data_IF_880711042456
#
_entry.id   IF_880711042456
#
_cell.length_a   1.000
_cell.length_b   1.000
_cell.length_c   1.000
_cell.angle_alpha   90.00
_cell.angle_beta   90.00
_cell.angle_gamma   90.00
#
_symmetry.space_group_name_H-M   'P 1'
#
loop_
_entity.id
_entity.type
_entity.pdbx_description
1 polymer ?
#
# COMPACT_ATOMS: atom_id res chain seq x y z
N UNK A 1 13.48 -2.09 3.75
CA UNK A 1 12.17 -2.75 4.16
C UNK A 1 11.53 -2.50 3.54
N UNK A 2 10.12 -3.84 3.19
CA UNK A 2 9.23 -3.46 1.91
C UNK A 2 8.04 -4.21 2.82
N UNK A 3 6.62 -3.08 1.95
CA UNK A 3 5.35 -3.88 2.39
C UNK A 3 4.38 -3.63 1.33
N UNK A 4 3.50 -4.56 0.93
CA UNK A 4 2.11 -4.40 0.53
C UNK A 4 1.61 -3.03 0.72
N UNK A 5 1.20 -1.71 -0.22
CA UNK A 5 0.35 -1.03 -0.03
C UNK A 5 -0.97 -0.97 -1.15
N UNK A 6 -2.31 -0.76 -0.22
CA UNK A 6 -2.88 -1.13 -1.13
C UNK A 6 -4.00 0.28 -0.87
N UNK A 7 -4.76 1.03 -1.66
CA UNK A 7 -5.57 1.93 -1.68
C UNK A 7 -6.87 1.97 -0.41
N UNK A 8 -7.18 2.75 0.47
CA UNK A 8 -7.98 2.55 1.16
C UNK A 8 -9.53 2.20 0.72
N UNK A 9 -9.78 2.99 -1.08
CA UNK A 9 -10.65 2.83 -1.75
C UNK A 9 -10.74 1.56 -2.67
N UNK A 10 -9.60 0.76 -3.08
CA UNK A 10 -9.51 -0.33 -3.34
C UNK A 10 -9.83 -1.63 -2.56
N UNK A 11 -9.33 -0.90 -1.17
CA UNK A 11 -9.42 -1.90 0.16
C UNK A 11 -11.03 -1.99 0.27
N UNK A 12 -12.14 -0.85 0.53
CA UNK A 12 -13.19 -1.20 0.49
C UNK A 12 -13.67 -1.78 -0.27
N UNK A 13 -13.65 -1.68 -1.56
CA UNK A 13 -14.34 -2.26 -2.97
C UNK A 13 -13.68 -3.44 -2.94
N UNK A 14 -12.78 -4.25 -2.60
CA UNK A 14 -12.50 -5.47 -2.71
C UNK A 14 -13.02 -5.94 -1.29
N UNK A 15 -13.76 -5.31 -0.42
CA UNK A 15 -14.36 -6.05 0.51
C UNK A 15 -16.06 -6.29 0.17
N UNK A 16 -16.32 -5.28 -0.35
CA UNK A 16 -17.73 -5.08 -1.13
C UNK A 16 -17.91 -6.07 -2.08
N UNK A 17 -17.09 -6.36 -2.82
CA UNK A 17 -16.84 -7.64 -4.20
C UNK A 17 -16.97 -8.80 -3.26
N UNK A 18 -16.28 -9.18 -2.35
CA UNK A 18 -16.10 -10.33 -1.86
C UNK A 18 -17.29 -10.58 -1.12
N UNK A 19 -18.15 -9.82 -0.65
CA UNK A 19 -19.19 -9.79 -0.02
C UNK A 19 -20.10 -10.09 -1.28
N UNK A 20 -20.30 -9.24 -2.25
CA UNK A 20 -21.09 -9.46 -3.54
C UNK A 20 -21.37 -10.89 -3.92
N UNK A 21 -19.74 -11.86 -4.06
CA UNK A 21 -20.29 -13.17 -4.19
C UNK A 21 -21.71 -14.24 -3.94
N UNK A 22 -21.90 -13.66 -2.56
CA UNK A 22 -22.42 -13.94 -1.79
C UNK A 22 -22.51 -16.03 -1.67
N UNK A 23 -21.48 -16.16 -1.13
CA UNK A 23 -20.72 -17.88 -0.28
C UNK A 23 -21.52 -17.56 0.59
N UNK A 24 -21.89 -18.61 1.24
CA UNK A 24 -22.48 -19.15 1.98
C UNK A 24 -21.42 -19.22 3.77
N UNK A 25 -21.51 -18.64 4.60
CA UNK A 25 -20.53 -18.31 5.62
C UNK A 25 -19.59 -17.15 5.89
N UNK A 26 -18.23 -17.84 6.60
CA UNK A 26 -17.16 -16.29 6.66
C UNK A 26 -16.58 -16.25 5.55
N UNK A 27 -16.44 -15.28 5.08
CA UNK A 27 -15.83 -14.79 3.48
C UNK A 27 -13.96 -14.49 4.33
N UNK A 28 -12.93 -15.34 3.99
CA UNK A 28 -11.94 -15.41 4.12
C UNK A 28 -11.02 -15.09 2.96
N UNK A 29 -10.65 -13.52 2.70
CA UNK A 29 -9.74 -13.45 1.77
C UNK A 29 -8.97 -12.42 2.57
N UNK A 30 -7.44 -12.50 1.88
CA UNK A 30 -6.38 -11.59 1.90
C UNK A 30 -6.71 -10.31 0.63
N UNK A 31 -6.74 -8.93 1.14
CA UNK A 31 -6.87 -8.30 0.08
C UNK A 31 -5.72 -7.67 0.17
N UNK A 32 -5.31 -6.88 -0.92
CA UNK A 32 -3.53 -6.28 -1.46
C UNK A 32 -4.00 -6.55 -2.93
N UNK A 33 -2.55 -5.73 -3.54
CA UNK A 33 -2.12 -5.34 -4.79
C UNK A 33 -1.51 -6.74 -5.32
N UNK A 34 -0.50 -7.69 -4.16
CA UNK A 34 0.34 -8.68 -4.96
C UNK A 34 1.11 -8.19 -5.50
N UNK A 35 1.72 -6.70 -4.92
CA UNK A 35 3.25 -6.21 -4.93
C UNK A 35 3.54 -6.12 -3.79
N UNK A 36 4.55 -4.71 -3.65
CA UNK A 36 5.64 -4.16 -2.42
C UNK A 36 5.95 -2.84 -3.08
N UNK A 37 5.79 -1.77 -2.40
CA UNK A 37 6.73 -0.59 -2.16
C UNK A 37 7.78 -0.95 -1.02
N UNK A 38 9.22 0.01 -1.25
CA UNK A 38 10.23 -0.27 0.05
C UNK A 38 10.09 1.30 0.74
N UNK A 39 10.23 1.12 2.10
CA UNK A 39 10.38 2.36 2.62
C UNK A 39 11.18 3.71 1.80
N UNK A 40 12.69 3.07 1.23
CA UNK A 40 13.34 4.31 0.38
C UNK A 40 12.06 4.83 -0.58
N UNK A 41 11.59 4.01 -0.97
CA UNK A 41 10.68 4.32 -2.58
C UNK A 41 9.89 4.91 -1.77
N UNK A 42 8.70 5.22 -0.59
CA UNK A 42 8.12 5.73 0.23
C UNK A 42 8.33 7.39 -0.01
N UNK A 43 9.73 7.26 0.64
CA UNK A 43 10.54 8.69 1.17
C UNK A 43 10.36 9.23 -0.22
N UNK A 44 11.36 8.60 -1.11
CA UNK A 44 11.31 9.01 -2.44
C UNK A 44 9.96 9.70 -2.99
N UNK A 45 9.26 9.18 -2.83
CA UNK A 45 8.10 9.49 -3.42
C UNK A 45 7.08 10.81 -3.23
N UNK A 46 7.28 11.09 -1.80
CA UNK A 46 6.88 11.92 -0.61
C UNK A 46 7.98 13.14 -0.73
N UNK A 47 8.87 12.72 -1.18
CA UNK A 47 9.92 14.12 -1.51
C UNK A 47 9.49 14.59 -2.93
N UNK A 48 9.48 14.16 -4.07
CA UNK A 48 8.72 14.12 -5.73
C UNK A 48 7.46 15.14 -5.42
N UNK A 49 6.57 14.39 -4.46
CA UNK A 49 5.27 14.88 -4.84
C UNK A 49 5.26 16.44 -3.80
N UNK A 50 6.17 16.54 -2.77
CA UNK A 50 6.27 17.78 -2.33
C UNK A 50 6.65 19.06 -3.18
N UNK A 51 7.32 18.82 -4.23
CA UNK A 51 8.19 19.40 -4.75
C UNK A 51 9.23 20.58 -3.78
N UNK A 52 10.08 20.02 -2.80
CA UNK A 52 10.73 20.38 -2.22
C UNK A 52 12.03 20.65 -2.64
N UNK A 53 13.42 21.49 -2.61
CA UNK A 53 14.45 21.03 -3.45
C UNK A 53 15.58 21.22 -2.64
N UNK A 54 16.32 20.39 -2.12
CA UNK A 54 17.64 20.12 -1.28
C UNK A 54 17.02 19.49 -0.17
N UNK A 55 16.43 18.47 -0.52
CA UNK A 55 15.81 17.26 0.52
C UNK A 55 16.80 16.13 0.66
N UNK A 56 17.25 15.75 1.83
CA UNK A 56 18.56 14.96 1.84
C UNK A 56 17.64 13.74 2.71
N UNK A 57 17.75 11.89 2.34
CA UNK A 57 17.56 11.03 3.12
C UNK A 57 18.26 10.18 3.76
N UNK A 58 18.22 10.55 5.24
CA UNK A 58 19.11 10.07 6.43
C UNK A 58 18.54 8.55 6.83
N UNK A 59 19.07 7.56 6.56
CA UNK A 59 18.83 6.24 7.08
C UNK A 59 19.50 5.84 8.70
N UNK A 60 18.96 5.32 9.47
CA UNK A 60 19.06 5.28 10.85
C UNK A 60 18.60 3.92 11.20
N UNK A 61 19.08 2.92 12.11
CA UNK A 61 19.02 1.91 12.26
C UNK A 61 19.64 0.85 11.40
N UNK A 62 19.36 -0.61 11.37
CA UNK A 62 19.50 -1.99 10.52
C UNK A 62 18.57 -2.52 9.79
N UNK A 63 18.14 -3.70 9.15
CA UNK A 63 17.56 -4.32 8.78
C UNK A 63 16.22 -4.20 8.91
N UNK A 64 15.59 -3.37 10.06
CA UNK A 64 14.28 -3.76 10.92
C UNK A 64 14.32 -2.04 11.72
N UNK A 65 12.95 -1.23 11.50
CA UNK A 65 12.92 -0.08 12.52
C UNK A 65 12.74 -0.35 13.54
N UNK A 66 12.35 -1.00 14.18
CA UNK A 66 12.36 -1.95 15.64
C UNK A 66 12.13 -3.37 15.64
N UNK A 67 12.39 -3.58 17.18
CA UNK A 67 11.93 -5.15 17.14
C UNK A 67 10.48 -5.86 17.26
N UNK A 68 10.85 -6.79 16.68
CA UNK A 68 9.39 -7.21 15.92
C UNK A 68 8.90 -6.34 14.40
N UNK A 69 9.71 -5.61 13.97
CA UNK A 69 9.17 -5.53 12.77
C UNK A 69 9.47 -6.60 11.85
N UNK A 70 9.19 -6.39 10.03
CA UNK A 70 9.30 -7.65 9.61
C UNK A 70 9.55 -7.11 8.09
N UNK A 71 11.36 -7.14 8.08
CA UNK A 71 11.82 -6.29 7.07
C UNK A 71 11.06 -6.45 5.54
N UNK A 72 10.40 -7.61 4.99
CA UNK A 72 9.27 -8.28 3.76
C UNK A 72 8.09 -8.98 4.35
N UNK A 73 6.89 -7.89 4.23
CA UNK A 73 5.28 -8.32 4.23
C UNK A 73 4.43 -8.14 3.02
N UNK A 74 4.11 -9.29 2.36
CA UNK A 74 2.53 -9.00 1.86
C UNK A 74 1.77 -10.15 1.71
N UNK A 75 0.61 -10.15 1.38
CA UNK A 75 0.09 -11.37 1.21
C UNK A 75 -0.56 -11.96 0.31
N UNK A 76 -0.69 -13.37 0.22
CA UNK A 76 -0.86 -14.05 -1.23
C UNK A 76 -2.13 -13.88 -1.60
N UNK A 77 -2.55 -12.76 -2.17
CA UNK A 77 -3.62 -12.11 -3.28
C UNK A 77 -4.67 -13.50 -4.41
N UNK A 78 -3.94 -14.55 -4.49
CA UNK A 78 -4.11 -14.95 -5.50
C UNK A 78 -5.22 -15.51 -5.80
N UNK A 79 -6.23 -15.72 -4.42
CA UNK A 79 -7.90 -16.19 -4.12
C UNK A 79 -8.40 -15.06 -4.35
N UNK A 80 -8.07 -13.85 -4.19
CA UNK A 80 -8.98 -12.55 -4.56
C UNK A 80 -9.13 -12.32 -5.96
N UNK A 81 -7.77 -12.33 -6.68
CA UNK A 81 -7.11 -12.13 -8.08
C UNK A 81 -8.19 -12.95 -8.83
N UNK A 82 -8.89 -14.53 -8.26
CA UNK A 82 -9.32 -15.19 -8.88
C UNK A 82 -10.72 -14.78 -9.19
N UNK A 83 -11.30 -14.15 -7.96
CA UNK A 83 -12.49 -13.69 -8.05
C UNK A 83 -12.89 -12.34 -9.34
N UNK A 84 -12.33 -12.08 -9.75
CA UNK A 84 -12.42 -10.92 -10.73
C UNK A 84 -11.86 -9.75 -10.56
N UNK A 85 -11.59 -9.63 -9.17
CA UNK A 85 -11.43 -8.40 -8.57
C UNK A 85 -9.59 -7.46 -9.16
N UNK A 86 -9.93 -6.74 -9.61
CA UNK A 86 -8.73 -5.96 -10.12
C UNK A 86 -8.63 -4.53 -9.42
N UNK A 87 -7.30 -4.32 -8.62
CA UNK A 87 -6.89 -3.29 -7.59
C UNK A 87 -6.92 -2.01 -8.88
N UNK A 88 -7.21 -1.12 -8.88
CA UNK A 88 -7.18 0.10 -9.34
C UNK A 88 -5.96 0.75 -9.53
N UNK A 89 -4.68 0.60 -8.69
CA UNK A 89 -3.56 1.25 -8.32
C UNK A 89 -2.39 0.01 -7.82
N UNK A 90 -1.43 -0.30 -8.20
CA UNK A 90 -0.16 -1.26 -7.12
C UNK A 90 -0.18 -0.03 -6.01
N UNK A 91 1.02 -1.06 -5.31
CA UNK A 91 1.47 -0.66 -3.91
C UNK A 91 2.07 1.22 -4.16
N UNK A 92 3.24 1.37 -5.39
CA UNK A 92 3.87 2.35 -5.72
C UNK A 92 2.59 3.38 -5.97
N UNK A 93 1.81 3.65 -7.02
CA UNK A 93 0.97 4.20 -7.18
C UNK A 93 0.02 4.44 -6.14
N UNK A 94 -0.73 3.58 -5.33
CA UNK A 94 -1.23 3.77 -4.31
C UNK A 94 -0.09 4.90 -2.76
N UNK A 95 0.39 4.92 -2.76
CA UNK A 95 1.33 5.55 -2.03
C UNK A 95 1.33 6.83 -2.82
N UNK A 96 1.58 7.20 -3.89
CA UNK A 96 1.67 8.26 -4.47
C UNK A 96 0.39 9.04 -4.51
N UNK A 97 -0.70 8.27 -4.55
CA UNK A 97 -1.64 9.16 -4.93
C UNK A 97 -2.47 9.58 -3.24
N UNK A 98 -1.98 8.88 -2.43
CA UNK A 98 -1.79 9.07 -0.77
C UNK A 98 -0.85 10.73 -0.88
N UNK A 99 0.50 10.20 -0.81
CA UNK A 99 1.22 11.29 -0.85
C UNK A 99 0.55 12.64 -1.21
N UNK A 100 0.00 12.66 -2.36
CA UNK A 100 -1.04 13.80 -3.19
C UNK A 100 -1.64 14.73 -2.28
N UNK A 101 -2.63 14.12 -1.98
CA UNK A 101 -3.89 13.88 -0.88
C UNK A 101 -3.57 14.88 0.01
N UNK A 102 -2.28 14.01 0.82
CA UNK A 102 -1.79 14.13 2.25
C UNK A 102 -1.41 15.81 2.09
N UNK A 103 -0.35 15.65 0.99
CA UNK A 103 0.28 17.06 0.84
C UNK A 103 -0.64 18.13 0.18
N UNK A 104 -1.67 18.36 -0.26
CA UNK A 104 -2.63 18.85 -0.42
C UNK A 104 -3.77 19.36 0.93
N UNK A 105 -3.73 18.37 2.29
CA UNK A 105 -4.45 18.58 2.92
C UNK A 105 -3.89 19.50 4.18
N UNK A 106 -2.40 19.36 3.84
CA UNK A 106 -1.63 20.08 4.66
C UNK A 106 -1.08 21.33 3.92
N UNK A 107 -1.74 21.55 3.13
CA UNK A 107 -1.47 22.49 2.07
C UNK A 107 -0.16 23.33 1.78
N UNK A 108 0.44 22.04 1.65
CA UNK A 108 1.89 22.31 0.57
C UNK A 108 1.78 22.65 -0.96
#
# INVERSE_FOLDING_TARGET
>A
QEKSYMSAHDCVKSMLHVIGLGDEGPALNNLGTGDTCSVSRIAEIVIEESGLEGVSIDYTGGRRGWAGDVPKTYLDVTKLLATGFEPTAMSEQAVRDTARVLISEIGL
#
